data_IF_454276805848
#
_entry.id   IF_454276805848
#
_cell.length_a   1.000
_cell.length_b   1.000
_cell.length_c   1.000
_cell.angle_alpha   90.00
_cell.angle_beta   90.00
_cell.angle_gamma   90.00
#
_symmetry.space_group_name_H-M   'P 1'
#
loop_
_entity.id
_entity.type
_entity.pdbx_description
1 polymer ?
#
# COMPACT_ATOMS: atom_id res chain seq x y z
N UNK A 1 -17.79 -14.58 -17.86
CA UNK A 1 -16.07 -13.92 -17.81
C UNK A 1 -15.55 -14.42 -16.46
N UNK A 2 -14.54 -15.55 -16.76
CA UNK A 2 -14.20 -16.49 -15.80
C UNK A 2 -12.68 -15.91 -15.16
N UNK A 3 -13.76 -16.10 -14.06
CA UNK A 3 -12.97 -15.05 -12.11
C UNK A 3 -11.65 -16.13 -12.18
N UNK A 4 -10.42 -15.97 -12.40
CA UNK A 4 -9.13 -16.67 -12.63
C UNK A 4 -8.93 -17.19 -11.02
N UNK A 5 -9.14 -18.07 -10.51
CA UNK A 5 -9.38 -18.56 -9.06
C UNK A 5 -7.94 -18.54 -8.72
N UNK A 6 -7.78 -17.56 -7.82
CA UNK A 6 -6.37 -17.38 -7.34
C UNK A 6 -6.73 -18.72 -6.18
N UNK A 7 -5.57 -19.76 -6.70
CA UNK A 7 -5.36 -21.23 -6.10
C UNK A 7 -5.68 -21.05 -4.87
N UNK A 8 -6.44 -21.25 -3.83
CA UNK A 8 -6.93 -21.09 -2.32
C UNK A 8 -5.84 -21.24 -1.65
N UNK A 9 -4.38 -21.90 -1.92
CA UNK A 9 -3.88 -22.46 -0.57
C UNK A 9 -2.30 -21.91 -0.10
N UNK A 10 -2.11 -20.65 -0.93
CA UNK A 10 -0.94 -20.14 -0.44
C UNK A 10 -1.04 -18.24 -0.32
N UNK A 11 -2.44 -18.20 -0.13
CA UNK A 11 -2.25 -16.46 -0.10
C UNK A 11 -2.47 -15.45 1.39
N UNK A 12 -1.89 -14.59 1.60
CA UNK A 12 -2.61 -13.84 2.78
C UNK A 12 -3.42 -12.52 2.58
N UNK A 13 -3.98 -11.92 3.38
CA UNK A 13 -4.24 -10.70 3.31
C UNK A 13 -4.02 -10.28 4.66
N UNK A 14 -3.81 -8.72 3.90
CA UNK A 14 -3.66 -7.84 5.72
C UNK A 14 -4.28 -6.49 5.36
N UNK A 15 -5.73 -6.44 5.63
CA UNK A 15 -6.12 -4.57 5.91
C UNK A 15 -5.54 -3.95 7.32
N UNK A 16 -5.37 -2.47 6.94
CA UNK A 16 -4.53 -1.46 8.02
C UNK A 16 -5.69 -0.28 7.56
N UNK A 17 -6.33 -0.58 9.28
CA UNK A 17 -6.78 0.97 8.68
C UNK A 17 -6.34 1.96 9.53
N UNK A 18 -6.53 3.43 8.84
CA UNK A 18 -5.91 4.62 9.52
C UNK A 18 -6.97 5.63 9.49
N UNK A 19 -6.96 5.88 11.09
CA UNK A 19 -8.04 6.71 11.82
C UNK A 19 -7.40 8.04 11.26
N UNK A 20 -8.29 9.33 11.31
CA UNK A 20 -8.28 10.59 10.85
C UNK A 20 -7.15 10.75 9.52
N UNK A 21 -7.15 9.82 8.29
CA UNK A 21 -6.03 9.66 7.60
C UNK A 21 -5.95 11.48 7.09
N UNK A 22 -7.03 12.44 6.79
CA UNK A 22 -7.44 13.58 6.68
C UNK A 22 -6.24 14.81 7.38
N UNK A 23 -6.11 14.65 8.50
CA UNK A 23 -5.39 14.87 9.46
C UNK A 23 -3.56 14.65 9.07
N UNK A 24 -3.43 13.91 8.26
CA UNK A 24 -2.02 13.04 7.40
C UNK A 24 -1.70 14.33 6.84
N UNK A 25 -2.73 14.96 6.11
CA UNK A 25 -2.30 15.78 5.25
C UNK A 25 -1.83 17.22 5.49
N UNK A 26 -1.11 17.97 5.17
CA UNK A 26 -0.17 17.48 4.47
C UNK A 26 1.13 17.39 5.47
N UNK A 27 1.15 16.78 6.60
CA UNK A 27 2.37 17.03 7.47
C UNK A 27 3.23 15.79 7.48
N UNK A 28 2.37 14.80 7.09
CA UNK A 28 3.70 13.83 7.57
C UNK A 28 3.48 13.30 5.86
N UNK A 29 4.99 12.67 5.76
CA UNK A 29 6.06 13.01 4.81
C UNK A 29 5.49 11.03 4.15
N UNK A 30 5.30 10.21 5.20
CA UNK A 30 5.45 8.85 4.87
C UNK A 30 4.31 8.43 6.27
N UNK A 31 3.20 7.01 6.03
CA UNK A 31 2.57 6.26 7.56
C UNK A 31 2.97 5.07 7.12
N UNK A 32 3.37 4.73 7.99
CA UNK A 32 3.90 3.00 7.99
C UNK A 32 3.09 2.23 8.62
N UNK A 33 2.67 1.10 8.30
CA UNK A 33 2.15 -0.04 9.08
C UNK A 33 2.75 -0.47 9.95
N UNK A 34 1.93 -0.82 11.13
CA UNK A 34 2.70 -1.94 11.80
C UNK A 34 3.65 -2.99 10.94
N UNK A 35 3.98 -3.45 11.48
CA UNK A 35 5.35 -4.96 11.20
C UNK A 35 4.16 -5.91 11.68
N UNK A 36 4.85 -6.37 10.55
CA UNK A 36 3.51 -7.97 10.11
C UNK A 36 4.70 -9.22 9.80
N UNK A 37 4.89 -10.15 10.15
CA UNK A 37 5.51 -11.50 9.23
C UNK A 37 4.51 -12.53 9.03
N UNK A 38 5.23 -13.26 7.62
CA UNK A 38 4.00 -13.81 7.09
C UNK A 38 4.74 -15.15 6.85
N UNK A 39 4.57 -16.00 7.04
CA UNK A 39 5.32 -17.55 7.63
C UNK A 39 5.08 -18.33 5.80
N UNK A 40 4.00 -18.12 4.83
CA UNK A 40 3.95 -18.41 3.94
C UNK A 40 5.07 -17.32 2.61
N UNK A 41 5.66 -16.60 3.30
CA UNK A 41 7.10 -15.36 2.70
C UNK A 41 8.13 -16.14 3.64
N UNK A 42 8.53 -17.07 4.02
CA UNK A 42 9.75 -17.46 4.76
C UNK A 42 9.92 -16.69 5.93
N UNK A 43 8.55 -16.54 6.43
CA UNK A 43 9.11 -15.72 7.58
C UNK A 43 9.98 -14.34 7.82
N UNK A 44 9.23 -13.67 6.80
CA UNK A 44 10.16 -12.80 6.53
C UNK A 44 9.37 -11.35 6.91
N UNK A 45 9.75 -10.11 7.37
CA UNK A 45 9.37 -9.27 8.21
C UNK A 45 8.67 -7.97 6.71
N UNK A 46 7.36 -7.61 6.66
CA UNK A 46 6.52 -6.51 6.26
C UNK A 46 6.25 -5.03 6.48
N UNK A 47 5.91 -4.39 5.99
CA UNK A 47 4.81 -3.44 6.35
C UNK A 47 5.16 -2.63 5.60
N UNK A 48 3.30 -2.03 5.39
CA UNK A 48 2.77 -1.11 4.29
C UNK A 48 3.48 0.46 4.26
N UNK A 49 3.14 1.28 3.24
CA UNK A 49 4.19 2.71 3.14
C UNK A 49 3.07 3.32 2.73
N UNK A 50 2.21 4.35 3.30
CA UNK A 50 1.95 5.25 2.34
C UNK A 50 2.08 6.64 2.47
N UNK A 51 2.01 7.14 1.07
CA UNK A 51 2.41 8.94 0.66
C UNK A 51 1.32 9.54 1.11
N UNK A 52 0.93 9.95 2.25
CA UNK A 52 -0.47 11.09 1.51
C UNK A 52 -0.64 11.66 0.49
N UNK A 53 0.50 12.59 0.45
CA UNK A 53 1.04 13.69 -0.70
C UNK A 53 2.18 13.31 -1.80
N UNK A 54 1.49 12.93 -2.86
CA UNK A 54 3.16 12.83 -3.80
C UNK A 54 2.96 13.64 -5.14
N UNK A 55 2.95 14.99 -5.23
CA UNK A 55 2.50 15.67 -6.46
C UNK A 55 0.97 15.62 -6.73
N UNK A 56 -0.01 15.47 -6.19
CA UNK A 56 -1.65 15.53 -6.01
C UNK A 56 -2.15 14.09 -6.05
N UNK A 57 -0.77 12.83 -5.63
CA UNK A 57 -1.64 11.59 -6.02
C UNK A 57 -1.37 11.04 -4.29
N UNK A 58 -1.57 9.93 -4.02
CA UNK A 58 -1.13 9.29 -2.44
C UNK A 58 -0.39 7.86 -3.40
N UNK A 59 0.56 7.77 -2.64
CA UNK A 59 1.46 6.54 -3.08
C UNK A 59 1.38 5.53 -2.29
N UNK A 60 1.23 4.21 -2.52
CA UNK A 60 0.70 2.95 -1.86
C UNK A 60 2.14 2.28 -2.32
N UNK A 61 2.72 1.16 -1.14
CA UNK A 61 4.01 0.51 -1.42
C UNK A 61 3.70 -0.50 -0.16
N UNK A 62 3.81 -1.58 -0.39
CA UNK A 62 4.61 -2.75 0.05
C UNK A 62 5.93 -2.80 0.27
N UNK A 63 7.21 -3.06 1.56
CA UNK A 63 8.21 -3.02 1.83
C UNK A 63 8.80 -4.40 2.59
N UNK A 64 9.89 -5.22 2.14
CA UNK A 64 10.21 -5.88 2.98
C UNK A 64 11.64 -5.39 4.14
N UNK A 65 11.31 -5.45 5.43
CA UNK A 65 11.99 -5.23 6.46
C UNK A 65 13.67 -5.72 6.16
N UNK A 66 14.46 -5.22 6.24
CA UNK A 66 16.38 -5.40 6.27
C UNK A 66 16.40 -6.83 7.60
N UNK A 67 15.94 -6.68 8.79
CA UNK A 67 16.00 -7.33 9.78
C UNK A 67 15.20 -8.71 9.83
N UNK A 68 14.66 -9.25 8.65
CA UNK A 68 14.65 -10.51 8.84
C UNK A 68 15.80 -12.13 8.06
N UNK A 69 15.42 -13.36 9.29
CA UNK A 69 16.37 -14.09 8.56
C UNK A 69 16.14 -14.74 7.34
N UNK A 70 15.38 -14.56 6.87
CA UNK A 70 14.97 -14.97 5.15
C UNK A 70 15.98 -15.05 3.90
N UNK A 71 15.70 -15.36 3.21
CA UNK A 71 16.84 -15.19 1.73
C UNK A 71 17.12 -13.98 1.58
N UNK A 72 18.15 -14.10 0.77
CA UNK A 72 18.55 -12.72 0.28
C UNK A 72 17.65 -11.76 -0.91
N UNK A 73 17.22 -12.88 -1.38
CA UNK A 73 15.80 -12.28 -2.57
C UNK A 73 14.86 -13.25 -1.87
N UNK A 74 13.44 -12.71 -2.23
CA UNK A 74 12.00 -13.24 -1.78
C UNK A 74 11.43 -12.69 -3.48
N UNK A 75 10.47 -13.72 -4.20
CA UNK A 75 9.57 -13.59 -5.23
C UNK A 75 8.05 -13.74 -4.93
N UNK A 76 7.36 -12.43 -5.23
CA UNK A 76 6.19 -12.11 -4.52
C UNK A 76 5.52 -11.58 -5.49
N UNK A 77 4.19 -12.38 -5.38
CA UNK A 77 2.63 -11.60 -6.33
C UNK A 77 2.11 -11.28 -5.25
N UNK A 78 1.62 -9.66 -5.21
CA UNK A 78 1.09 -8.83 -4.77
C UNK A 78 -0.15 -8.03 -5.19
N UNK A 79 -1.45 -7.90 -4.28
CA UNK A 79 -2.62 -7.23 -4.85
C UNK A 79 -2.41 -5.62 -3.37
N UNK A 80 -1.94 -4.61 -4.15
CA UNK A 80 -2.62 -3.51 -3.44
C UNK A 80 -3.59 -2.77 -3.54
N UNK A 81 -4.64 -2.63 -2.27
CA UNK A 81 -6.02 -2.13 -2.93
C UNK A 81 -6.53 -1.23 -1.36
N UNK A 82 -7.05 -0.04 -1.97
CA UNK A 82 -8.12 0.52 -0.91
C UNK A 82 -9.35 0.24 -1.28
N UNK A 83 -10.22 0.45 -0.11
CA UNK A 83 -11.47 -0.08 0.35
C UNK A 83 -11.94 1.19 1.06
N UNK A 84 -13.50 1.09 0.22
CA UNK A 84 -14.08 2.12 0.41
C UNK A 84 -14.94 1.74 1.83
N UNK A 85 -15.30 2.94 2.29
CA UNK A 85 -16.12 2.35 3.80
C UNK A 85 -17.02 0.90 3.83
N UNK A 86 -17.82 1.14 2.73
CA UNK A 86 -18.85 -0.38 2.77
C UNK A 86 -18.03 -1.02 2.36
N UNK A 87 -16.32 -1.42 2.60
CA UNK A 87 -15.83 -2.72 2.33
C UNK A 87 -15.48 -2.87 0.61
N UNK A 88 -16.44 -2.00 -0.26
CA UNK A 88 -16.08 -2.10 -1.73
C UNK A 88 -14.65 -1.81 -2.28
N UNK A 89 -14.07 -2.75 -3.39
CA UNK A 89 -12.75 -1.68 -4.02
C UNK A 89 -13.16 -0.33 -4.58
N UNK A 90 -12.25 -0.17 -4.34
CA UNK A 90 -12.23 1.41 -4.62
C UNK A 90 -10.83 1.61 -5.49
N UNK A 91 -9.50 1.14 -5.14
CA UNK A 91 -8.82 0.83 -6.69
C UNK A 91 -7.86 -0.15 -6.19
N UNK A 92 -7.60 -0.68 -7.26
CA UNK A 92 -6.42 -1.84 -7.02
C UNK A 92 -5.07 -2.04 -7.79
N UNK A 93 -4.15 -2.58 -7.35
CA UNK A 93 -2.90 -2.79 -8.64
C UNK A 93 -2.40 -4.08 -8.17
N UNK A 94 -2.61 -4.86 -9.62
CA UNK A 94 -1.64 -6.17 -8.83
C UNK A 94 -0.79 -5.97 -9.22
N UNK A 95 0.71 -6.48 -8.31
CA UNK A 95 1.74 -6.84 -9.44
C UNK A 95 2.52 -8.61 -9.67
N UNK A 96 3.43 -8.96 -10.12
CA UNK A 96 3.40 -10.09 -10.65
C UNK A 96 5.46 -10.34 -10.23
N UNK A 97 5.70 -11.12 -9.88
CA UNK A 97 7.33 -11.64 -10.22
C UNK A 97 8.23 -10.44 -9.76
N UNK A 98 7.78 -9.83 -8.62
CA UNK A 98 8.35 -8.75 -7.73
C UNK A 98 9.38 -9.44 -6.86
N UNK A 99 10.65 -8.97 -7.61
CA UNK A 99 11.88 -9.74 -6.18
C UNK A 99 12.73 -8.66 -4.75
N UNK A 100 11.86 -8.91 -4.35
CA UNK A 100 12.35 -8.37 -2.94
C UNK A 100 13.31 -8.56 -2.05
N UNK A 101 14.55 -7.94 -1.94
CA UNK A 101 15.65 -7.96 -1.57
C UNK A 101 15.10 -7.39 -0.24
N UNK A 102 16.08 -7.26 0.79
CA UNK A 102 16.21 -6.95 1.89
C UNK A 102 15.98 -5.14 1.92
N UNK A 103 15.14 -4.74 2.47
CA UNK A 103 14.68 -3.17 2.31
C UNK A 103 14.46 -2.60 1.28
N UNK A 104 13.68 -3.68 0.53
CA UNK A 104 13.44 -3.32 -1.41
C UNK A 104 11.56 -2.78 -0.70
N UNK A 105 11.35 -1.84 -1.59
CA UNK A 105 9.42 -1.95 -1.46
C UNK A 105 9.73 -1.59 -3.00
N UNK A 106 8.22 -2.07 -3.30
CA UNK A 106 7.55 -2.15 -4.64
C UNK A 106 5.74 -1.47 -4.14
N UNK A 107 5.65 -0.70 -5.29
CA UNK A 107 4.33 -0.10 -5.08
C UNK A 107 3.88 0.67 -6.48
N UNK A 108 3.06 1.84 -6.20
CA UNK A 108 2.98 2.64 -6.92
C UNK A 108 3.00 4.46 -6.69
N UNK A 109 3.35 5.48 -7.30
CA UNK A 109 3.38 6.51 -6.96
C UNK A 109 2.38 7.25 -7.11
N UNK A 110 1.52 6.93 -8.07
CA UNK A 110 0.41 7.55 -8.72
C UNK A 110 -0.66 6.11 -8.12
N UNK A 111 -0.64 6.09 -7.09
CA UNK A 111 -1.92 4.94 -6.44
C UNK A 111 -2.93 5.47 -6.23
N UNK A 112 -3.30 6.26 -6.39
CA UNK A 112 -4.29 6.95 -6.44
C UNK A 112 -4.78 8.22 -6.22
N UNK A 113 -5.85 9.50 -6.76
CA UNK A 113 -5.64 10.81 -6.81
C UNK A 113 -6.14 11.31 -5.20
N UNK A 114 -5.60 12.51 -4.82
CA UNK A 114 -6.24 12.71 -3.69
C UNK A 114 -7.25 13.28 -3.85
N UNK A 115 -8.26 13.52 -4.65
CA UNK A 115 -9.46 14.09 -4.83
C UNK A 115 -10.50 12.46 -4.61
N UNK A 116 -9.79 11.39 -4.72
CA UNK A 116 -10.43 10.18 -4.85
C UNK A 116 -10.42 9.67 -3.68
N UNK A 117 -9.49 9.76 -2.67
CA UNK A 117 -9.40 9.21 -1.59
C UNK A 117 -9.84 10.25 -0.31
N UNK A 118 -9.65 11.88 -0.27
CA UNK A 118 -9.91 12.20 0.50
C UNK A 118 -11.33 13.47 0.21
N UNK A 119 -11.88 13.43 -1.05
CA UNK A 119 -12.85 13.90 -1.41
C UNK A 119 -12.75 15.48 -1.63
N UNK A 120 -11.33 16.32 -1.49
CA UNK A 120 -10.91 17.09 -1.57
C UNK A 120 -10.66 17.65 -3.27
N UNK A 121 -11.61 19.24 -3.28
CA UNK A 121 -11.39 19.60 -4.60
C UNK A 121 -10.16 19.86 -5.02
N UNK A 122 -9.85 20.20 -6.27
CA UNK A 122 -8.32 20.48 -6.95
C UNK A 122 -8.75 22.09 -6.29
N UNK A 123 -10.02 22.81 -6.35
CA UNK A 123 -9.92 23.95 -5.62
C UNK A 123 -9.16 24.56 -4.45
N UNK A 124 -9.89 23.72 -3.48
CA UNK A 124 -9.39 23.73 -2.16
C UNK A 124 -8.21 24.12 -1.76
N UNK A 125 -7.12 23.22 -2.78
CA UNK A 125 -5.80 23.17 -2.36
C UNK A 125 -5.31 24.38 -2.82
N UNK A 126 -5.53 25.30 -3.47
CA UNK A 126 -5.37 26.81 -4.02
C UNK A 126 -5.35 28.02 -2.81
N UNK A 127 -6.44 27.53 -1.85
CA UNK A 127 -6.58 28.56 -0.84
C UNK A 127 -5.86 28.37 0.46
N UNK A 128 -4.89 27.36 0.48
CA UNK A 128 -4.22 27.06 1.92
C UNK A 128 -2.87 26.74 1.31
N UNK A 129 -2.16 27.78 0.22
CA UNK A 129 -1.20 28.46 0.27
C UNK A 129 -0.82 29.74 0.83
N UNK A 130 -1.88 30.59 1.29
CA UNK A 130 -1.24 31.87 1.92
C UNK A 130 -1.28 31.94 3.29
#
# INVERSE_FOLDING_TARGET
>A
MASKSISQRNAFSITWIIENFDHCWPREKAIHSPTFVVALMESTKWHLIIYPWNNGYVSFYISRLEDCEGPANIEVNFQLEFLASDGSTLKFENRENCAFSKDKSFGMDEFATTNEVFGINKHDFCLMET
#
